data_IF_835460803775
#
_entry.id   IF_835460803775
#
_cell.length_a   1.000
_cell.length_b   1.000
_cell.length_c   1.000
_cell.angle_alpha   90.00
_cell.angle_beta   90.00
_cell.angle_gamma   90.00
#
_symmetry.space_group_name_H-M   'P 1'
#
loop_
_entity.id
_entity.type
_entity.pdbx_description
1 polymer ?
#
# COMPACT_ATOMS: atom_id res chain seq x y z
N UNK A 1 12.59 -33.73 -1.91
CA UNK A 1 12.87 -32.84 -1.31
C UNK A 1 11.42 -31.33 -1.34
N UNK A 2 10.89 -30.75 -0.58
CA UNK A 2 10.36 -29.86 -1.20
C UNK A 2 10.95 -28.36 -1.02
N UNK A 3 10.58 -27.77 -1.92
CA UNK A 3 11.19 -26.09 -2.29
C UNK A 3 10.68 -25.68 -0.60
N UNK A 4 11.59 -24.31 -0.09
CA UNK A 4 11.06 -23.70 0.42
C UNK A 4 9.87 -22.47 -0.31
N UNK A 5 8.74 -22.36 0.55
CA UNK A 5 8.05 -21.33 -0.01
C UNK A 5 8.34 -20.06 -0.20
N UNK A 6 7.73 -19.30 -0.99
CA UNK A 6 8.56 -18.14 -2.33
C UNK A 6 8.36 -16.86 -0.99
N UNK A 7 9.20 -16.03 -0.95
CA UNK A 7 9.06 -15.22 -0.54
C UNK A 7 9.31 -13.69 -1.01
N UNK A 8 8.15 -12.76 -0.99
CA UNK A 8 8.43 -11.58 -1.92
C UNK A 8 9.20 -10.84 -0.96
N UNK A 9 9.74 -10.41 -0.01
CA UNK A 9 10.13 -9.42 0.64
C UNK A 9 10.78 -8.82 0.10
N UNK A 10 12.06 -9.49 -0.99
CA UNK A 10 13.18 -8.58 -1.59
C UNK A 10 12.49 -7.84 -2.51
N UNK A 11 11.11 -8.09 -3.22
CA UNK A 11 10.58 -7.34 -3.88
C UNK A 11 9.50 -6.09 -3.08
N UNK A 12 9.44 -6.34 -2.28
CA UNK A 12 8.70 -5.72 -1.35
C UNK A 12 9.66 -4.31 -0.70
N UNK A 13 10.80 -4.67 -0.43
CA UNK A 13 11.69 -4.01 0.08
C UNK A 13 12.45 -3.07 -1.00
N UNK A 14 11.91 -3.47 -2.44
CA UNK A 14 12.83 -2.46 -3.50
C UNK A 14 11.37 -1.69 -3.38
N UNK A 15 10.60 -2.11 -3.49
CA UNK A 15 9.48 -0.94 -3.94
C UNK A 15 9.16 0.27 -2.94
N UNK A 16 9.48 -0.57 -1.59
CA UNK A 16 8.93 0.66 -0.50
C UNK A 16 9.56 1.98 -0.71
N UNK A 17 10.49 2.05 -0.95
CA UNK A 17 11.43 3.40 -1.54
C UNK A 17 10.12 4.30 -2.47
N UNK A 18 9.85 3.76 -3.37
CA UNK A 18 8.94 4.49 -4.36
C UNK A 18 7.73 4.86 -4.51
N UNK A 19 7.09 3.54 -3.42
CA UNK A 19 5.57 3.89 -2.67
C UNK A 19 5.59 4.84 -2.09
N UNK A 20 6.93 4.85 -0.91
CA UNK A 20 6.75 6.22 -0.25
C UNK A 20 7.05 7.72 -0.64
N UNK A 21 7.32 7.66 -1.47
CA UNK A 21 7.76 8.68 -2.28
C UNK A 21 6.42 9.20 -3.19
N UNK A 22 5.86 7.96 -3.62
CA UNK A 22 4.44 8.48 -4.47
C UNK A 22 3.19 9.32 -2.91
N UNK A 23 3.49 8.60 -1.50
CA UNK A 23 2.87 8.77 -0.51
C UNK A 23 3.01 10.21 -0.15
N UNK A 24 4.10 10.38 0.03
CA UNK A 24 4.70 11.78 0.42
C UNK A 24 4.28 12.80 -0.49
N UNK A 25 3.97 13.07 -1.66
CA UNK A 25 3.91 13.57 -2.20
C UNK A 25 2.32 14.48 -2.48
N UNK A 26 1.87 12.98 -2.24
CA UNK A 26 0.02 13.57 -1.63
C UNK A 26 -0.16 13.77 -0.13
N UNK A 27 0.73 14.00 0.81
CA UNK A 27 0.93 14.15 1.80
C UNK A 27 0.71 12.99 2.90
N UNK A 28 1.27 11.88 2.80
CA UNK A 28 1.47 10.73 3.78
C UNK A 28 2.58 10.30 4.08
N UNK A 29 2.82 9.90 4.71
CA UNK A 29 4.00 8.74 5.12
C UNK A 29 3.47 7.19 5.61
N UNK A 30 4.28 6.73 4.90
CA UNK A 30 4.36 4.80 4.46
C UNK A 30 4.64 4.42 5.35
N UNK A 31 4.24 3.68 6.45
CA UNK A 31 4.95 2.51 7.28
C UNK A 31 4.33 0.81 6.88
N UNK A 32 5.79 0.55 6.56
CA UNK A 32 5.63 -0.95 6.44
C UNK A 32 4.75 -1.71 8.00
N UNK A 33 3.64 -2.38 7.66
CA UNK A 33 3.22 -3.19 8.31
C UNK A 33 3.72 -4.65 8.19
N UNK A 34 3.42 -5.83 9.40
CA UNK A 34 3.81 -7.23 8.75
C UNK A 34 4.97 -7.49 8.52
N UNK A 35 5.12 -8.99 8.08
CA UNK A 35 6.41 -9.35 8.04
C UNK A 35 6.66 -9.39 6.35
N UNK A 36 6.40 -8.61 5.11
CA UNK A 36 6.68 -8.74 3.90
C UNK A 36 6.60 -10.09 3.43
N UNK A 37 6.55 -11.50 4.28
CA UNK A 37 6.47 -12.74 3.27
C UNK A 37 5.90 -13.19 2.60
N UNK A 38 4.55 -12.63 2.04
CA UNK A 38 3.78 -12.88 1.03
C UNK A 38 3.35 -12.11 0.06
N UNK A 39 2.38 -10.96 1.27
CA UNK A 39 1.93 -9.61 0.83
C UNK A 39 2.68 -8.07 1.53
N UNK A 40 2.69 -7.31 1.02
CA UNK A 40 3.07 -5.84 1.53
C UNK A 40 2.12 -5.59 1.70
N UNK A 41 1.84 -5.33 3.36
CA UNK A 41 1.04 -4.32 4.02
C UNK A 41 1.36 -3.31 4.21
N UNK A 42 0.85 -2.09 3.70
CA UNK A 42 1.63 -0.59 4.06
C UNK A 42 0.38 -0.11 4.80
N UNK A 43 0.72 0.89 5.42
CA UNK A 43 -0.05 1.81 6.22
C UNK A 43 -0.21 3.16 5.82
N UNK A 44 -0.67 3.78 4.93
CA UNK A 44 -0.48 5.19 4.44
C UNK A 44 -0.97 6.53 5.62
N UNK A 45 -0.43 7.22 6.58
CA UNK A 45 -0.76 7.77 7.66
C UNK A 45 -0.14 9.92 6.86
N UNK A 46 -1.86 10.28 7.08
CA UNK A 46 -1.55 11.91 6.44
C UNK A 46 -0.99 12.21 7.62
N UNK A 47 0.09 13.15 7.32
CA UNK A 47 1.02 14.12 8.25
C UNK A 47 0.81 15.77 7.73
N UNK A 48 -0.09 16.01 7.19
CA UNK A 48 -0.32 17.51 6.28
C UNK A 48 -1.39 17.93 6.46
N UNK A 49 -2.37 18.84 6.53
CA UNK A 49 -3.69 19.25 6.63
C UNK A 49 -4.86 18.47 5.44
N UNK A 50 -4.19 19.10 4.18
CA UNK A 50 -4.64 18.81 3.56
C UNK A 50 -4.41 17.69 2.76
N UNK A 51 -4.29 16.52 3.28
CA UNK A 51 -3.64 15.46 2.01
C UNK A 51 -4.57 15.18 0.77
N UNK A 52 -3.97 14.84 -0.09
CA UNK A 52 -4.74 14.17 -1.00
C UNK A 52 -5.81 12.92 -0.70
N UNK A 53 -6.93 12.76 -1.89
CA UNK A 53 -7.87 11.77 -1.22
C UNK A 53 -7.11 10.34 -1.99
N UNK A 54 -7.40 9.02 -1.04
CA UNK A 54 -6.92 7.81 -1.06
C UNK A 54 -6.83 7.27 -2.64
N UNK A 55 -7.81 7.77 -3.24
CA UNK A 55 -7.83 7.19 -4.33
C UNK A 55 -7.04 7.55 -5.89
N UNK A 56 -6.58 9.21 -5.59
CA UNK A 56 -5.48 9.54 -6.21
C UNK A 56 -3.86 9.48 -5.78
N UNK A 57 -4.04 8.68 -4.76
CA UNK A 57 -2.11 7.98 -4.45
C UNK A 57 -2.21 6.42 -5.16
N UNK A 58 -3.76 5.56 -4.89
CA UNK A 58 -3.66 4.58 -5.74
C UNK A 58 -4.10 4.30 -6.94
N UNK A 59 -4.26 5.62 -7.45
CA UNK A 59 -4.11 5.98 -9.08
C UNK A 59 -2.98 5.98 -9.49
N UNK A 60 -1.77 6.69 -9.18
CA UNK A 60 -0.75 7.23 -9.37
C UNK A 60 0.10 5.73 -9.13
N UNK A 61 0.13 5.42 -8.15
CA UNK A 61 0.83 3.93 -7.59
C UNK A 61 0.34 3.10 -8.66
N UNK A 62 -0.93 2.62 -9.63
CA UNK A 62 -1.07 1.94 -10.23
C UNK A 62 -0.69 1.99 -11.76
N UNK A 63 -0.81 3.70 -11.73
CA UNK A 63 0.03 3.75 -13.23
C UNK A 63 1.44 4.26 -13.46
N UNK A 64 2.32 4.06 -12.21
CA UNK A 64 3.16 4.03 -12.22
C UNK A 64 3.94 3.07 -12.51
N UNK A 65 3.50 2.15 -11.81
CA UNK A 65 4.54 0.25 -12.14
C UNK A 65 3.53 -0.29 -12.26
N UNK A 66 2.15 -0.40 -13.24
CA UNK A 66 1.18 -0.69 -13.90
C UNK A 66 0.88 -1.88 -13.19
N UNK A 67 0.63 -1.72 -11.48
CA UNK A 67 -0.20 -2.33 -10.78
C UNK A 67 -1.45 -2.40 -10.78
N UNK A 68 -2.60 -3.45 -10.62
CA UNK A 68 -3.95 -3.62 -10.82
C UNK A 68 -4.53 -3.28 -9.57
N UNK A 69 -5.61 -2.91 -9.20
CA UNK A 69 -6.66 -2.55 -8.24
C UNK A 69 -7.39 -3.62 -8.31
N UNK A 70 -7.95 -4.67 -7.37
CA UNK A 70 -8.77 -5.57 -7.14
C UNK A 70 -9.60 -5.21 -6.36
N UNK A 71 -10.58 -5.23 -6.84
CA UNK A 71 -12.31 -4.85 -6.49
C UNK A 71 -11.81 -3.72 -5.97
N UNK A 72 -12.75 -3.50 -4.85
CA UNK A 72 -13.46 -2.11 -4.27
C UNK A 72 -12.70 -1.84 -3.05
N UNK A 73 -12.25 -0.96 -2.99
CA UNK A 73 -11.84 -0.68 -1.36
C UNK A 73 -12.66 -1.39 -0.26
N UNK A 74 -12.26 -1.69 0.96
CA UNK A 74 -12.79 -1.65 2.12
C UNK A 74 -12.18 -1.36 2.99
N UNK A 75 -13.26 -1.14 4.60
CA UNK A 75 -12.88 -0.66 5.62
C UNK A 75 -12.33 -1.57 6.36
N UNK A 76 -11.29 -1.79 7.29
CA UNK A 76 -10.46 -2.33 7.78
C UNK A 76 -11.58 -2.36 9.08
N UNK A 77 -10.94 -3.12 10.24
CA UNK A 77 -11.27 -3.57 11.50
C UNK A 77 -10.97 -2.36 12.81
N UNK A 78 -10.04 -1.60 11.77
CA UNK A 78 -9.31 -0.34 12.73
C UNK A 78 -10.04 0.93 12.31
N UNK A 79 -10.55 0.65 11.14
CA UNK A 79 -11.46 2.39 10.54
C UNK A 79 -10.24 2.48 9.43
N UNK A 80 -9.22 1.95 8.43
CA UNK A 80 -8.92 2.46 8.02
C UNK A 80 -9.35 1.88 6.26
N UNK A 81 -9.10 2.56 5.44
CA UNK A 81 -9.44 2.59 4.08
C UNK A 81 -8.50 1.49 3.40
N UNK A 82 -8.68 0.32 2.99
CA UNK A 82 -7.69 -0.22 2.26
C UNK A 82 -7.58 -1.04 1.12
N UNK A 83 -6.83 -0.97 0.17
CA UNK A 83 -7.17 -1.26 -1.35
C UNK A 83 -6.04 -1.90 -1.61
N UNK A 84 -6.64 -3.19 -2.11
CA UNK A 84 -5.55 -4.51 -2.35
C UNK A 84 -5.01 -3.99 -4.10
N UNK A 85 -3.66 -4.30 -4.16
CA UNK A 85 -2.61 -3.58 -5.53
C UNK A 85 -2.31 -5.26 -5.92
N UNK A 86 -2.46 -5.61 -7.24
CA UNK A 86 -1.74 -6.74 -7.62
C UNK A 86 -0.48 -6.53 -8.35
N UNK A 87 0.41 -7.15 -7.90
CA UNK A 87 1.69 -6.36 -8.62
C UNK A 87 1.97 -7.54 -9.35
N UNK A 88 1.77 -8.88 -9.51
CA UNK A 88 1.90 -9.81 -10.24
C UNK A 88 2.27 -11.27 -9.23
N UNK A 89 1.23 -12.36 -10.19
CA UNK A 89 0.95 -13.80 -9.41
C UNK A 89 0.60 -13.68 -8.31
N UNK A 90 1.18 -13.95 -7.29
CA UNK A 90 0.44 -13.76 -5.99
C UNK A 90 0.78 -12.73 -4.67
N UNK A 91 2.00 -11.88 -5.70
CA UNK A 91 2.37 -10.90 -4.76
C UNK A 91 1.14 -9.54 -4.77
N UNK A 92 0.94 -8.81 -3.84
CA UNK A 92 0.14 -8.12 -3.36
C UNK A 92 0.61 -7.13 -2.41
N UNK A 93 0.14 -5.65 -2.69
CA UNK A 93 0.20 -4.78 -1.84
C UNK A 93 -1.13 -4.48 -1.20
N UNK A 94 -1.03 -4.54 -0.14
CA UNK A 94 -2.34 -4.12 1.21
C UNK A 94 -1.82 -2.89 1.71
N UNK A 95 -2.62 -1.76 0.91
CA UNK A 95 -2.42 -0.26 0.83
C UNK A 95 -3.90 -0.08 2.01
N UNK A 96 -3.85 0.20 3.19
CA UNK A 96 -4.42 1.15 3.75
C UNK A 96 -4.21 2.46 4.20
N UNK A 97 -5.44 3.43 4.30
CA UNK A 97 -5.59 4.95 4.77
C UNK A 97 -5.74 5.13 6.09
N UNK A 98 -4.94 5.46 6.97
CA UNK A 98 -5.55 6.58 8.07
C UNK A 98 -6.57 7.41 7.93
N UNK A 99 -7.80 7.54 8.99
CA UNK A 99 -8.79 8.71 8.48
C UNK A 99 -7.60 9.24 8.31
N UNK A 100 -8.45 10.52 7.95
CA UNK A 100 -8.17 12.13 7.86
C UNK A 100 -9.04 13.28 9.14
N UNK A 101 -7.82 13.50 10.03
CA UNK A 101 -8.50 13.58 11.26
C UNK A 101 -8.70 15.19 10.87
N UNK A 102 -10.41 15.26 11.21
CA UNK A 102 -11.31 16.48 11.18
C UNK A 102 -11.33 17.15 12.04
N UNK A 103 -10.70 17.62 12.47
CA UNK A 103 -10.73 18.71 14.29
C UNK A 103 -11.30 20.13 13.60
#
# INVERSE_FOLDING_TARGET
>A
MDKPKPSFAPVYAFLYTNLATIARKHGYALAIHGSLQRDMDVIAIPWIAEPSESIDVVTEICDSFCFKQIGLPDITYHGRMRYTLSIYGEAFVDLSFMPISTS
#
